data_IF_245023499992
#
_entry.id   IF_245023499992
#
_cell.length_a   1.000
_cell.length_b   1.000
_cell.length_c   1.000
_cell.angle_alpha   90.00
_cell.angle_beta   90.00
_cell.angle_gamma   90.00
#
_symmetry.space_group_name_H-M   'P 1'
#
loop_
_entity.id
_entity.type
_entity.pdbx_description
1 polymer ?
#
# COMPACT_ATOMS: atom_id res chain seq x y z
N UNK A 1 3.24 -31.23 10.17
CA UNK A 1 2.90 -29.90 10.03
C UNK A 1 2.24 -29.91 8.75
N UNK A 2 1.43 -29.24 8.55
CA UNK A 2 0.86 -28.39 7.29
C UNK A 2 2.11 -27.55 6.87
N UNK A 3 2.98 -26.99 5.97
CA UNK A 3 3.74 -26.19 5.51
C UNK A 3 2.36 -25.32 4.96
N UNK A 4 1.95 -23.74 5.51
CA UNK A 4 1.57 -23.12 5.02
C UNK A 4 1.38 -23.30 3.47
N UNK A 5 0.60 -23.07 2.65
CA UNK A 5 1.60 -22.77 1.14
C UNK A 5 1.90 -21.41 0.72
N UNK A 6 3.26 -21.52 0.37
CA UNK A 6 4.17 -20.35 0.02
C UNK A 6 3.30 -19.22 -1.21
N UNK A 7 3.03 -18.95 -0.82
CA UNK A 7 2.68 -17.53 -1.87
C UNK A 7 3.49 -17.18 -2.86
N UNK A 8 3.05 -17.17 -4.06
CA UNK A 8 3.57 -16.80 -5.22
C UNK A 8 4.14 -15.58 -4.55
N UNK A 9 5.35 -15.02 -5.31
CA UNK A 9 5.77 -13.38 -5.07
C UNK A 9 4.99 -12.13 -5.60
N UNK A 10 4.01 -12.39 -6.79
CA UNK A 10 2.55 -11.70 -7.06
C UNK A 10 1.89 -11.44 -6.21
N UNK A 11 1.21 -12.42 -5.44
CA UNK A 11 0.69 -13.07 -4.61
C UNK A 11 0.61 -12.49 -2.94
N UNK A 12 2.61 -12.90 -2.87
CA UNK A 12 2.89 -12.16 -1.94
C UNK A 12 2.46 -10.53 -1.52
N UNK A 13 3.21 -10.07 -2.69
CA UNK A 13 3.03 -8.58 -2.69
C UNK A 13 1.42 -7.98 -2.99
N UNK A 14 0.20 -8.53 -3.63
CA UNK A 14 -0.82 -8.16 -3.70
C UNK A 14 -1.48 -8.45 -2.21
N UNK A 15 -0.94 -9.72 -1.47
CA UNK A 15 -1.36 -10.35 -0.11
C UNK A 15 -0.99 -8.59 0.94
N UNK A 16 0.40 -8.24 0.55
CA UNK A 16 0.87 -7.11 1.76
C UNK A 16 0.10 -5.66 1.29
N UNK A 17 -0.25 -5.31 0.21
CA UNK A 17 -0.79 -4.34 -0.21
C UNK A 17 -2.45 -4.15 0.16
N UNK A 18 -2.89 -5.18 0.17
CA UNK A 18 -4.50 -5.09 0.94
C UNK A 18 -4.67 -5.81 1.80
N UNK A 19 -3.36 -6.47 2.88
CA UNK A 19 -3.68 -7.08 4.20
C UNK A 19 -2.53 -5.89 4.75
N UNK A 20 -2.46 -5.20 4.66
CA UNK A 20 -1.33 -4.65 5.73
C UNK A 20 -1.49 -2.89 5.32
N UNK A 21 -1.43 -2.66 3.95
CA UNK A 21 -1.15 -0.75 3.62
C UNK A 21 -2.55 -0.54 3.50
N UNK A 22 -3.98 -1.52 2.14
CA UNK A 22 -4.99 -1.01 2.68
C UNK A 22 -5.89 -0.63 3.99
N UNK A 23 -5.38 -1.25 4.95
CA UNK A 23 -6.62 -0.85 6.55
C UNK A 23 -5.86 0.41 6.89
N UNK A 24 -4.58 0.93 6.47
CA UNK A 24 -4.09 2.46 7.30
C UNK A 24 -4.62 3.55 6.24
N UNK A 25 -5.09 3.23 4.56
CA UNK A 25 -6.03 4.15 4.36
C UNK A 25 -7.49 4.35 4.65
N UNK A 26 -7.85 2.79 4.96
CA UNK A 26 -9.10 3.46 5.94
C UNK A 26 -9.65 3.47 7.32
N UNK A 27 -8.66 3.24 7.82
CA UNK A 27 -8.08 4.37 8.96
C UNK A 27 -7.95 5.48 8.93
N UNK A 28 -7.32 6.36 8.35
CA UNK A 28 -7.18 7.72 7.90
C UNK A 28 -8.55 7.65 7.29
N UNK A 29 -9.08 7.60 6.56
CA UNK A 29 -10.50 7.81 5.97
C UNK A 29 -11.38 8.06 6.99
N UNK A 30 -11.24 7.13 8.11
CA UNK A 30 -12.39 6.95 9.16
C UNK A 30 -11.88 8.04 10.04
N UNK A 31 -10.95 8.16 10.31
CA UNK A 31 -10.15 9.28 11.49
C UNK A 31 -10.51 10.84 11.09
N UNK A 32 -10.92 11.14 9.77
CA UNK A 32 -10.91 12.23 8.47
C UNK A 32 -12.52 12.64 9.18
N UNK A 33 -13.33 11.39 8.71
CA UNK A 33 -15.07 11.16 9.01
C UNK A 33 -15.30 11.29 10.28
N UNK A 34 -14.31 11.60 11.39
CA UNK A 34 -14.52 11.43 12.69
C UNK A 34 -14.37 12.92 13.19
N UNK A 35 -13.26 13.75 12.71
CA UNK A 35 -12.05 14.97 12.97
C UNK A 35 -11.92 14.52 13.68
N UNK A 36 -11.34 13.40 13.89
CA UNK A 36 -9.73 13.10 14.53
C UNK A 36 -8.86 14.41 14.79
N UNK A 37 -8.31 14.25 16.01
CA UNK A 37 -7.38 15.29 16.03
C UNK A 37 -6.05 15.39 15.63
N UNK A 38 -4.88 16.32 15.04
CA UNK A 38 -3.73 16.13 14.36
C UNK A 38 -2.96 15.64 15.05
N UNK A 39 -3.25 15.35 16.47
CA UNK A 39 -1.88 14.42 17.83
C UNK A 39 -2.64 12.52 16.87
N UNK A 40 -3.79 12.18 16.86
CA UNK A 40 -4.15 11.30 16.12
C UNK A 40 -3.38 10.69 14.94
N UNK A 41 -3.71 11.97 14.10
CA UNK A 41 -3.20 12.21 12.78
C UNK A 41 -1.69 11.60 12.43
N UNK A 42 -0.78 11.94 12.94
CA UNK A 42 0.64 12.13 13.58
C UNK A 42 1.07 10.53 14.19
N UNK A 43 0.16 10.11 15.15
CA UNK A 43 0.42 8.70 15.25
C UNK A 43 -0.01 7.75 14.16
N UNK A 44 -1.09 7.93 13.40
CA UNK A 44 -1.74 7.25 11.81
C UNK A 44 -0.67 7.38 11.25
N UNK A 45 0.15 8.63 10.58
CA UNK A 45 1.18 8.90 9.97
C UNK A 45 2.66 7.55 10.36
N UNK A 46 2.83 7.72 11.52
CA UNK A 46 4.39 6.59 11.93
C UNK A 46 3.60 5.24 12.05
N UNK A 47 2.21 4.91 11.92
CA UNK A 47 1.84 3.43 11.70
C UNK A 47 2.39 3.21 10.16
N UNK A 48 1.26 4.45 9.11
CA UNK A 48 1.50 4.07 7.60
C UNK A 48 3.00 3.53 7.57
N UNK A 49 4.10 4.60 8.02
CA UNK A 49 5.57 4.46 7.50
C UNK A 49 6.18 3.39 8.02
N UNK A 50 5.72 2.94 9.11
CA UNK A 50 6.29 1.29 9.47
C UNK A 50 5.75 0.31 8.79
N UNK A 51 4.41 0.49 8.63
CA UNK A 51 3.47 -0.72 7.63
C UNK A 51 4.34 -0.57 6.32
N UNK A 52 4.77 0.30 5.70
CA UNK A 52 5.11 0.85 4.45
C UNK A 52 7.01 0.47 4.58
N UNK A 53 7.79 0.39 5.18
CA UNK A 53 9.16 0.27 5.52
C UNK A 53 8.96 -1.74 5.22
N UNK A 54 8.62 -2.01 6.29
CA UNK A 54 8.31 -3.67 6.34
C UNK A 54 7.22 -4.36 4.50
N UNK A 55 6.69 -3.29 4.10
CA UNK A 55 6.40 -4.07 3.02
C UNK A 55 7.21 -3.86 1.84
N UNK A 56 8.01 -2.98 2.03
CA UNK A 56 8.72 -2.62 1.29
C UNK A 56 10.70 -3.91 1.46
N UNK A 57 10.50 -3.92 2.39
CA UNK A 57 11.23 -5.39 3.19
C UNK A 57 11.40 -6.41 2.78
N UNK A 58 10.03 -6.95 2.69
CA UNK A 58 9.10 -8.18 1.87
C UNK A 58 9.53 -8.40 0.88
N UNK A 59 9.05 -6.97 -0.32
CA UNK A 59 9.05 -7.07 -1.55
C UNK A 59 10.34 -7.33 -1.96
N UNK A 60 11.52 -6.52 -1.47
CA UNK A 60 13.23 -6.87 -1.75
C UNK A 60 13.46 -8.07 -1.43
N UNK A 61 12.95 -9.13 -0.13
CA UNK A 61 13.00 -10.02 -0.40
C UNK A 61 12.69 -11.12 -1.24
N UNK A 62 11.47 -10.71 -1.80
CA UNK A 62 11.00 -11.39 -2.79
C UNK A 62 11.83 -11.59 -4.55
N UNK A 63 11.98 -10.22 -4.56
CA UNK A 63 12.80 -9.52 -6.17
C UNK A 63 14.21 -10.68 -5.90
N UNK A 64 14.92 -10.74 -4.31
CA UNK A 64 16.00 -11.09 -4.49
C UNK A 64 15.91 -13.25 -4.47
N UNK A 65 14.34 -13.60 -4.58
CA UNK A 65 14.55 -14.99 -5.17
C UNK A 65 13.78 -15.06 -6.86
N UNK A 66 13.76 -14.57 -6.87
CA UNK A 66 13.67 -14.15 -8.75
C UNK A 66 15.02 -13.89 -9.18
N UNK A 67 14.92 -14.30 -10.47
CA UNK A 67 16.23 -13.98 -11.18
C UNK A 67 15.91 -12.53 -11.99
N UNK A 68 17.22 -12.32 -11.74
CA UNK A 68 17.18 -10.82 -12.29
C UNK A 68 17.01 -9.95 -13.76
N UNK A 69 16.74 -10.87 -14.66
CA UNK A 69 16.09 -10.66 -16.25
C UNK A 69 14.64 -10.71 -15.61
N UNK A 70 13.73 -11.27 -14.88
CA UNK A 70 12.70 -11.61 -14.62
C UNK A 70 11.39 -10.41 -14.76
N UNK A 71 10.85 -10.03 -15.64
CA UNK A 71 9.99 -9.15 -15.70
C UNK A 71 8.89 -8.94 -14.31
N UNK A 72 8.88 -10.10 -13.60
CA UNK A 72 7.80 -9.90 -12.23
C UNK A 72 9.30 -9.01 -11.25
N UNK A 73 10.15 -9.27 -11.20
CA UNK A 73 11.26 -8.96 -10.92
C UNK A 73 10.96 -7.25 -10.94
N UNK A 74 11.33 -6.60 -11.81
CA UNK A 74 11.61 -5.52 -12.08
C UNK A 74 10.12 -4.34 -11.68
N UNK A 75 8.68 -4.96 -11.55
CA UNK A 75 7.56 -4.85 -11.40
C UNK A 75 7.79 -4.87 -10.32
N UNK A 76 8.60 -5.64 -9.00
CA UNK A 76 8.26 -5.75 -7.75
C UNK A 76 9.34 -4.89 -7.02
N UNK A 77 10.70 -4.28 -7.85
CA UNK A 77 11.59 -3.35 -7.98
C UNK A 77 11.36 -2.18 -7.77
N UNK A 78 10.14 -1.70 -8.56
CA UNK A 78 9.62 -0.48 -9.06
C UNK A 78 8.57 -0.20 -7.58
N UNK A 79 7.44 -1.48 -7.51
CA UNK A 79 6.19 -1.08 -6.65
C UNK A 79 7.18 -1.35 -5.02
N UNK A 80 8.44 -1.61 -4.61
CA UNK A 80 9.40 -1.40 -3.48
C UNK A 80 9.84 0.18 -3.65
N UNK A 81 10.55 0.37 -4.25
CA UNK A 81 10.58 2.05 -4.91
C UNK A 81 9.49 3.13 -4.48
N UNK A 82 8.30 2.90 -5.09
CA UNK A 82 7.28 3.34 -4.96
C UNK A 82 6.70 3.28 -3.70
N UNK A 83 7.07 2.54 -3.12
CA UNK A 83 6.54 2.27 -1.59
C UNK A 83 7.86 2.96 -0.30
N UNK A 84 9.15 2.88 -1.06
CA UNK A 84 9.98 3.70 0.13
C UNK A 84 9.75 4.84 0.85
N UNK A 85 9.84 5.05 1.80
CA UNK A 85 9.49 6.37 2.44
C UNK A 85 10.80 7.20 2.47
N UNK A 86 10.74 8.57 2.01
CA UNK A 86 11.76 9.68 1.78
C UNK A 86 11.60 10.55 2.86
N UNK A 87 10.46 11.14 3.35
CA UNK A 87 10.67 11.91 4.51
C UNK A 87 9.22 12.65 3.89
N UNK A 88 8.21 12.46 3.08
CA UNK A 88 6.85 12.75 3.25
C UNK A 88 6.01 13.02 4.12
N UNK A 89 4.98 14.16 3.51
CA UNK A 89 4.51 14.32 4.59
C UNK A 89 3.15 13.01 4.46
N UNK A 90 2.32 13.36 5.76
CA UNK A 90 1.15 12.16 6.01
C UNK A 90 0.29 12.34 4.61
N UNK A 91 -0.10 13.43 4.39
CA UNK A 91 -0.92 13.21 3.22
C UNK A 91 -0.47 12.96 1.93
N UNK A 92 1.32 13.28 1.82
CA UNK A 92 2.14 12.76 0.60
C UNK A 92 2.20 11.10 0.85
N UNK A 93 2.11 10.51 1.58
CA UNK A 93 2.13 9.41 2.12
C UNK A 93 1.25 8.54 1.93
N UNK A 94 -0.14 9.02 2.24
CA UNK A 94 -1.12 8.39 1.38
C UNK A 94 -1.51 8.43 0.65
N UNK A 95 -1.34 9.43 -0.06
CA UNK A 95 -1.69 9.38 -1.95
C UNK A 95 -0.98 8.46 -2.21
N UNK A 96 0.47 8.45 -2.09
CA UNK A 96 1.48 7.80 -2.94
C UNK A 96 1.29 6.04 -2.77
N UNK A 97 1.19 5.66 -1.17
CA UNK A 97 0.64 4.41 -0.55
C UNK A 97 -0.88 3.93 -1.71
N UNK A 98 -1.99 5.00 -1.96
CA UNK A 98 -2.81 4.57 -2.67
C UNK A 98 -2.67 4.18 -4.04
N UNK A 99 -2.12 5.25 -4.55
CA UNK A 99 -1.67 4.94 -6.23
C UNK A 99 -0.85 3.22 -6.20
N UNK A 100 0.30 3.14 -5.60
CA UNK A 100 0.53 1.71 -5.51
C UNK A 100 -0.43 0.67 -5.68
N UNK A 101 -1.55 0.81 -4.85
CA UNK A 101 -2.80 0.27 -4.45
C UNK A 101 -3.65 0.28 -5.88
N UNK A 102 -3.59 1.43 -6.66
CA UNK A 102 -4.40 1.46 -7.43
C UNK A 102 -4.01 1.21 -9.18
N UNK A 103 -2.64 1.49 -8.97
CA UNK A 103 -1.63 0.66 -10.09
C UNK A 103 -0.96 -0.82 -9.84
N UNK A 104 -0.85 -1.18 -9.28
CA UNK A 104 0.03 -2.47 -9.29
C UNK A 104 -1.06 -3.56 -9.46
N UNK A 105 -2.39 -3.72 -8.72
CA UNK A 105 -2.98 -4.99 -9.47
C UNK A 105 -3.29 -5.50 -10.84
N UNK A 106 -3.22 -4.05 -11.47
CA UNK A 106 -2.86 -4.53 -13.25
C UNK A 106 -1.62 -5.10 -13.23
N UNK A 107 -0.80 -4.92 -13.27
CA UNK A 107 0.53 -5.28 -13.46
C UNK A 107 0.77 -6.57 -12.81
N UNK A 108 -0.06 -6.87 -11.49
CA UNK A 108 0.79 -8.23 -10.98
C UNK A 108 0.01 -9.31 -11.01
N UNK A 109 -1.45 -8.89 -10.80
CA UNK A 109 -2.88 -9.70 -11.28
C UNK A 109 -2.28 -11.01 -12.52
N UNK A 110 -1.57 -10.46 -13.85
CA UNK A 110 -1.57 -11.65 -14.76
C UNK A 110 -0.12 -12.67 -14.25
N UNK A 111 0.49 -12.46 -12.80
CA UNK A 111 1.44 -12.98 -12.51
C UNK A 111 1.09 -14.09 -10.96
N UNK A 112 -0.39 -13.76 -10.81
CA UNK A 112 -1.12 -14.82 -9.48
C UNK A 112 -2.06 -16.08 -10.82
N UNK A 113 -1.56 -16.59 -9.79
CA UNK A 113 -1.96 -18.29 -9.93
C UNK A 113 -3.50 -17.93 -10.19
N UNK A 114 -4.37 -18.71 -10.89
CA UNK A 114 -5.97 -19.12 -11.10
C UNK A 114 -6.43 -18.98 -10.02
N UNK A 115 -7.73 -18.38 -9.65
CA UNK A 115 -8.58 -18.57 -8.68
C UNK A 115 -7.91 -18.29 -6.81
N UNK A 116 -6.39 -18.24 -7.11
CA UNK A 116 -6.13 -17.57 -5.55
C UNK A 116 -6.38 -16.18 -5.01
N UNK A 117 -7.21 -15.21 -6.25
CA UNK A 117 -7.88 -13.98 -5.63
C UNK A 117 -9.22 -14.38 -4.83
N UNK A 118 -9.93 -15.48 -5.66
CA UNK A 118 -11.10 -15.38 -5.11
C UNK A 118 -11.18 -16.77 -3.42
N UNK A 119 -10.01 -17.06 -3.89
CA UNK A 119 -9.74 -18.25 -2.19
C UNK A 119 -8.87 -17.25 -1.18
N UNK A 120 -8.50 -16.21 -1.48
CA UNK A 120 -7.82 -15.41 -0.62
C UNK A 120 -8.88 -13.99 0.25
N UNK A 121 -7.79 -13.93 1.86
CA UNK A 121 -8.53 -13.09 2.48
C UNK A 121 -8.11 -11.50 2.06
N UNK A 122 -7.23 -11.28 1.24
CA UNK A 122 -7.11 -9.75 0.36
C UNK A 122 -7.54 -9.95 -0.69
N UNK A 123 -8.29 -10.32 -1.69
CA UNK A 123 -9.05 -10.57 -3.38
C UNK A 123 -9.99 -10.21 -3.10
N UNK A 124 -10.86 -9.81 -2.14
CA UNK A 124 -11.81 -9.11 -1.83
C UNK A 124 -12.10 -8.04 -1.44
N UNK A 125 -10.98 -7.42 -0.77
CA UNK A 125 -10.58 -6.35 -0.27
C UNK A 125 -10.13 -5.59 -1.82
N UNK A 126 -9.28 -6.10 -2.28
CA UNK A 126 -8.80 -5.34 -3.52
C UNK A 126 -9.61 -5.15 -4.54
N UNK A 127 -10.47 -6.16 -4.85
CA UNK A 127 -11.93 -6.03 -5.56
C UNK A 127 -12.82 -4.69 -5.39
N UNK A 128 -13.14 -5.24 -4.02
CA UNK A 128 -14.01 -3.84 -3.46
C UNK A 128 -13.10 -2.25 -3.63
N UNK A 129 -12.36 -2.43 -3.30
CA UNK A 129 -11.15 -1.17 -3.54
C UNK A 129 -11.33 -0.32 -5.02
N UNK A 130 -10.88 -1.47 -6.31
CA UNK A 130 -10.79 -1.06 -7.19
C UNK A 130 -12.34 -0.71 -7.69
N UNK A 131 -13.02 -1.31 -6.93
CA UNK A 131 -14.88 -0.70 -7.90
C UNK A 131 -15.17 0.60 -6.98
N UNK A 132 -14.56 0.89 -5.94
CA UNK A 132 -14.40 1.96 -5.60
C UNK A 132 -14.05 3.70 -6.27
N UNK A 133 -12.86 3.00 -6.67
CA UNK A 133 -11.95 3.76 -7.32
C UNK A 133 -12.95 4.65 -8.60
N UNK A 134 -13.81 4.22 -9.03
CA UNK A 134 -14.82 4.73 -10.61
C UNK A 134 -15.67 5.55 -9.74
N UNK A 135 -15.38 6.29 -8.14
CA UNK A 135 -16.12 7.42 -7.42
C UNK A 135 -14.96 8.26 -7.32
N UNK A 136 -14.60 10.02 -8.11
CA UNK A 136 -13.75 10.34 -8.24
C UNK A 136 -13.08 10.96 -6.58
N UNK A 137 -14.68 11.08 -5.70
CA UNK A 137 -14.29 10.94 -4.23
C UNK A 137 -12.80 10.07 -4.04
N UNK A 138 -13.01 8.85 -4.13
CA UNK A 138 -12.01 7.76 -4.28
C UNK A 138 -10.57 8.04 -4.84
N UNK A 139 -10.59 8.84 -5.48
CA UNK A 139 -9.43 9.39 -6.08
C UNK A 139 -8.14 9.63 -5.01
N UNK A 140 -7.25 9.13 -5.57
CA UNK A 140 -6.25 9.57 -4.19
C UNK A 140 -5.87 11.28 -3.45
N UNK A 141 -5.75 12.07 -4.34
CA UNK A 141 -5.58 13.23 -3.96
C UNK A 141 -6.98 13.82 -3.69
N UNK A 142 -8.27 13.39 -4.10
CA UNK A 142 -9.19 14.04 -4.05
C UNK A 142 -9.35 13.78 -2.31
N UNK A 143 -9.58 12.37 -2.34
CA UNK A 143 -9.77 11.39 -0.97
C UNK A 143 -8.76 12.18 0.28
N UNK A 144 -7.44 12.89 0.12
CA UNK A 144 -6.72 12.85 1.32
C UNK A 144 -6.43 14.51 0.90
N UNK A 145 -7.32 15.53 0.58
CA UNK A 145 -6.94 16.77 0.29
C UNK A 145 -7.12 17.43 1.28
N UNK A 146 -8.12 17.13 2.77
CA UNK A 146 -8.47 17.66 3.49
C UNK A 146 -7.51 17.82 4.72
N UNK A 147 -6.30 16.87 4.67
CA UNK A 147 -5.23 16.45 5.45
C UNK A 147 -4.47 17.71 5.76
N UNK A 148 -3.81 18.27 6.80
CA UNK A 148 -2.58 19.09 6.54
C UNK A 148 -1.37 18.84 6.08
N UNK A 149 -1.09 19.98 5.31
CA UNK A 149 -0.15 19.53 4.16
C UNK A 149 1.41 19.18 5.21
N UNK A 150 0.97 19.34 6.56
CA UNK A 150 2.44 19.93 7.32
C UNK A 150 2.79 18.86 8.17
N UNK A 151 1.31 17.81 8.49
CA UNK A 151 1.46 16.74 9.42
C UNK A 151 2.85 15.81 9.13
N UNK A 152 3.55 15.41 10.36
CA UNK A 152 4.48 14.68 9.99
C UNK A 152 5.94 15.62 8.79
N UNK A 153 5.94 16.60 8.59
CA UNK A 153 6.98 17.47 7.98
C UNK A 153 7.60 17.68 9.64
N UNK A 154 9.17 16.97 9.65
CA UNK A 154 10.51 17.31 10.73
C UNK A 154 10.69 18.97 10.17
N UNK A 155 10.54 19.80 10.61
CA UNK A 155 11.10 21.56 10.26
C UNK A 155 12.73 21.06 9.91
N UNK A 156 13.26 20.57 9.05
CA UNK A 156 14.68 20.53 8.35
C UNK A 156 14.85 22.29 8.82
N UNK A 157 15.58 21.93 10.30
CA UNK A 157 16.60 23.07 10.08
C UNK A 157 16.49 24.27 9.96
N UNK A 158 15.89 25.83 10.66
CA UNK A 158 17.16 26.62 10.89
C UNK A 158 18.70 26.64 10.58
#
# INVERSE_FOLDING_TARGET
MTEAPTLSPAETALSLLFRKLHPHLEDAAHALAKGAPRRELERLHLKLITARLKTVEVLEGQVATLAEEAPLAELLGTLAANLTPVGESYRQALILTQLCLEEAPADLLPHVPEGCVAGSSWGPRMTDFLVHLKDPAYQARTRWEAIEEDIGETEEGE
#
